data_IF_801483230572
#
_entry.id   IF_801483230572
#
_cell.length_a   1.000
_cell.length_b   1.000
_cell.length_c   1.000
_cell.angle_alpha   90.00
_cell.angle_beta   90.00
_cell.angle_gamma   90.00
#
_symmetry.space_group_name_H-M   'P 1'
#
loop_
_entity.id
_entity.type
_entity.pdbx_description
1 polymer ?
#
# COMPACT_ATOMS: atom_id res chain seq x y z
N UNK A 1 2.22 -7.01 -13.77
CA UNK A 1 1.48 -6.62 -13.96
C UNK A 1 0.70 -5.57 -13.09
N UNK A 2 -0.31 -4.81 -13.54
CA UNK A 2 -0.80 -3.59 -13.08
C UNK A 2 -1.84 -4.56 -12.06
N UNK A 3 -2.03 -3.95 -10.48
CA UNK A 3 -2.78 -3.34 -9.93
C UNK A 3 -2.56 -2.20 -9.23
N UNK A 4 -2.78 -1.35 -10.06
CA UNK A 4 -2.59 0.28 -8.84
C UNK A 4 -4.17 0.62 -7.96
N UNK A 5 -3.89 0.83 -7.15
CA UNK A 5 -4.41 2.00 -6.56
C UNK A 5 -6.09 2.58 -6.83
N UNK A 6 -6.67 1.57 -5.92
CA UNK A 6 -8.31 2.00 -5.22
C UNK A 6 -8.68 1.74 -3.86
N UNK A 7 -7.43 1.58 -2.90
CA UNK A 7 -8.05 1.34 -1.01
C UNK A 7 -8.15 2.52 -0.64
N UNK A 8 -8.28 3.79 -1.19
CA UNK A 8 -8.35 4.61 -0.57
C UNK A 8 -9.76 5.42 -0.08
N UNK A 9 -10.65 4.72 -1.36
CA UNK A 9 -11.85 5.08 -1.25
C UNK A 9 -12.69 3.66 -0.07
N UNK A 10 -12.46 3.15 -0.08
CA UNK A 10 -12.63 1.82 0.97
C UNK A 10 -12.81 2.12 2.47
N UNK A 11 -11.61 2.85 2.78
CA UNK A 11 -11.76 3.14 4.06
C UNK A 11 -12.75 4.42 4.90
N UNK A 12 -13.75 4.65 3.40
CA UNK A 12 -14.06 6.21 4.29
C UNK A 12 -15.61 5.43 4.05
N UNK A 13 -15.84 4.40 3.76
CA UNK A 13 -17.19 3.61 3.75
C UNK A 13 -16.88 2.33 4.86
N UNK A 14 -15.96 1.87 5.01
CA UNK A 14 -15.47 1.37 6.44
C UNK A 14 -15.92 1.82 7.35
N UNK A 15 -15.37 3.01 7.40
CA UNK A 15 -15.52 3.61 8.77
C UNK A 15 -16.86 4.39 8.77
N UNK A 16 -17.67 4.79 7.65
CA UNK A 16 -18.99 5.07 7.82
C UNK A 16 -19.85 3.65 8.90
N UNK A 17 -19.51 2.60 7.80
CA UNK A 17 -19.93 1.59 8.32
C UNK A 17 -19.84 1.12 9.78
N UNK A 18 -18.63 1.48 10.41
CA UNK A 18 -18.00 0.99 11.40
C UNK A 18 -18.81 2.24 12.42
N UNK A 19 -18.97 3.90 12.10
CA UNK A 19 -19.87 4.80 12.71
C UNK A 19 -21.60 3.84 12.77
N UNK A 20 -21.98 3.37 11.89
CA UNK A 20 -23.18 2.78 11.98
C UNK A 20 -23.23 1.91 12.86
N UNK A 21 -22.43 0.83 12.92
CA UNK A 21 -22.85 0.16 14.14
C UNK A 21 -22.25 0.37 15.47
N UNK A 22 -21.55 1.07 15.66
CA UNK A 22 -21.51 2.08 17.00
C UNK A 22 -23.20 2.66 17.53
N UNK A 23 -23.32 3.47 16.57
CA UNK A 23 -24.32 4.14 16.73
C UNK A 23 -25.58 3.19 17.35
N UNK A 24 -25.69 2.20 15.73
CA UNK A 24 -26.51 0.97 16.62
C UNK A 24 -26.80 0.34 17.68
N UNK A 25 -25.44 -0.40 18.05
CA UNK A 25 -24.73 -0.85 19.35
C UNK A 25 -25.17 0.56 20.38
N UNK A 26 -25.33 1.74 20.71
CA UNK A 26 -25.33 2.85 20.98
C UNK A 26 -27.37 3.10 21.11
N UNK A 27 -27.79 2.88 20.68
CA UNK A 27 -29.34 2.73 20.71
C UNK A 27 -30.14 1.36 21.19
N UNK A 28 -29.35 0.50 21.23
CA UNK A 28 -29.53 -0.80 21.79
C UNK A 28 -29.31 -0.62 23.43
N UNK A 29 -28.07 0.01 23.98
CA UNK A 29 -27.81 0.22 25.10
C UNK A 29 -28.71 0.81 25.95
N UNK A 30 -29.25 2.29 24.95
CA UNK A 30 -30.39 3.23 25.66
C UNK A 30 -31.40 2.66 25.96
N UNK A 31 -31.86 1.71 24.87
CA UNK A 31 -33.21 1.50 25.42
C UNK A 31 -33.23 0.44 26.74
N UNK A 32 -32.12 -0.42 26.81
CA UNK A 32 -32.10 -1.23 27.70
C UNK A 32 -32.58 -0.39 28.83
N UNK A 33 -30.94 0.57 28.98
CA UNK A 33 -31.22 1.29 30.08
C UNK A 33 -32.40 2.11 30.50
N UNK A 34 -33.36 2.84 29.77
CA UNK A 34 -34.47 2.90 29.83
C UNK A 34 -35.31 1.74 30.10
N UNK A 35 -35.11 0.71 29.83
CA UNK A 35 -36.27 -0.56 30.66
C UNK A 35 -35.67 -1.18 31.92
N UNK A 36 -34.74 -0.79 31.95
CA UNK A 36 -34.12 -0.88 33.69
C UNK A 36 -34.62 0.15 34.61
N UNK A 37 -34.39 1.48 34.02
CA UNK A 37 -35.13 2.83 34.87
C UNK A 37 -36.87 2.45 34.65
N UNK A 38 -37.52 2.24 34.04
CA UNK A 38 -38.99 2.12 34.23
C UNK A 38 -38.97 0.94 34.70
N UNK A 39 -38.06 -0.80 34.96
CA UNK A 39 -38.57 -1.47 35.96
C UNK A 39 -37.82 -0.98 37.47
N UNK A 40 -37.28 -0.28 37.72
CA UNK A 40 -36.78 0.27 38.69
C UNK A 40 -38.05 1.39 39.47
N UNK A 41 -38.26 2.15 38.44
CA UNK A 41 -39.53 3.11 38.54
C UNK A 41 -41.10 2.21 39.21
N UNK A 42 -41.15 0.82 38.61
CA UNK A 42 -42.46 0.03 38.49
C UNK A 42 -42.36 -0.58 40.32
N UNK A 43 -41.14 -0.71 40.49
CA UNK A 43 -40.61 -1.54 42.19
C UNK A 43 -40.81 -0.67 42.66
N UNK A 44 -40.21 0.73 42.70
CA UNK A 44 -40.52 2.12 43.79
C UNK A 44 -41.66 1.73 44.19
N UNK A 45 -42.58 2.18 42.95
CA UNK A 45 -44.51 2.17 43.11
C UNK A 45 -45.28 1.00 43.47
N UNK A 46 -44.44 -0.33 43.27
CA UNK A 46 -44.77 -1.38 44.47
C UNK A 46 -44.34 -1.04 45.93
N UNK A 47 -43.12 -0.81 46.20
CA UNK A 47 -43.05 -0.92 47.73
C UNK A 47 -43.60 0.37 48.43
N UNK A 48 -44.10 1.56 47.56
CA UNK A 48 -44.77 2.46 47.59
C UNK A 48 -46.27 2.31 47.75
N UNK A 49 -46.68 0.97 47.61
CA UNK A 49 -48.40 0.63 47.71
C UNK A 49 -48.93 1.55 46.19
N UNK A 50 -48.55 2.25 45.67
CA UNK A 50 -49.50 3.19 44.60
C UNK A 50 -49.00 2.32 43.00
N UNK A 51 -50.00 2.84 42.31
CA UNK A 51 -50.35 2.95 41.00
C UNK A 51 -48.99 3.24 40.55
N UNK A 52 -48.00 2.62 39.07
CA UNK A 52 -47.19 3.25 37.93
C UNK A 52 -47.70 4.31 37.84
N UNK A 53 -49.07 4.42 37.05
CA UNK A 53 -49.53 5.45 36.36
C UNK A 53 -49.53 6.92 37.16
N UNK A 54 -49.86 6.39 39.01
CA UNK A 54 -49.94 7.23 39.61
C UNK A 54 -48.47 8.33 40.57
N UNK A 55 -47.67 7.79 40.04
CA UNK A 55 -46.08 8.10 39.76
C UNK A 55 -46.03 9.15 38.63
N UNK A 56 -46.54 9.03 37.43
CA UNK A 56 -46.39 9.85 36.74
C UNK A 56 -47.04 10.97 36.27
N UNK A 57 -48.22 11.20 36.88
CA UNK A 57 -49.37 11.87 37.10
C UNK A 57 -48.29 13.28 38.14
N UNK A 58 -48.67 14.57 37.37
CA UNK A 58 -48.41 15.74 38.35
C UNK A 58 -48.97 16.14 39.68
N UNK A 59 -48.01 15.50 40.36
CA UNK A 59 -48.60 15.97 42.17
C UNK A 59 -49.43 17.27 42.25
N UNK A 60 -50.39 16.82 43.19
CA UNK A 60 -51.54 18.36 43.59
C UNK A 60 -50.63 19.49 44.13
N UNK A 61 -50.98 20.61 44.09
CA UNK A 61 -50.56 21.70 43.65
C UNK A 61 -50.17 21.70 45.34
N UNK A 62 -51.16 21.59 46.00
CA UNK A 62 -51.25 21.61 47.91
C UNK A 62 -50.57 20.88 48.67
N UNK A 63 -49.63 19.54 47.89
CA UNK A 63 -48.40 18.48 48.12
C UNK A 63 -47.64 19.26 47.80
N UNK A 64 -47.74 19.63 47.00
CA UNK A 64 -46.30 20.02 46.62
C UNK A 64 -45.59 21.57 47.12
N UNK A 65 -46.87 22.29 47.61
CA UNK A 65 -46.67 23.63 48.25
C UNK A 65 -46.59 22.92 49.87
N UNK A 66 -47.18 22.16 50.32
CA UNK A 66 -47.00 21.76 51.25
C UNK A 66 -45.53 21.11 51.77
N UNK A 67 -44.66 20.05 50.63
CA UNK A 67 -43.56 19.49 50.91
C UNK A 67 -42.71 20.38 50.52
N UNK A 68 -42.65 21.94 49.56
CA UNK A 68 -42.18 23.35 49.61
C UNK A 68 -42.02 24.19 51.30
N UNK A 69 -42.95 24.05 51.67
CA UNK A 69 -43.42 24.37 52.84
C UNK A 69 -42.55 23.49 54.26
N UNK A 70 -42.86 22.34 54.39
CA UNK A 70 -41.45 21.22 54.55
C UNK A 70 -40.06 21.57 54.64
N UNK A 71 -39.48 21.66 53.21
CA UNK A 71 -37.87 21.68 52.84
C UNK A 71 -37.77 23.49 53.42
N UNK A 72 -38.90 24.16 53.36
CA UNK A 72 -38.09 25.67 53.73
C UNK A 72 -38.59 26.05 55.24
N UNK A 73 -39.06 25.48 56.17
CA UNK A 73 -39.70 25.89 57.38
C UNK A 73 -38.58 25.32 58.49
N UNK A 74 -38.05 23.86 57.72
CA UNK A 74 -36.20 23.38 58.79
C UNK A 74 -35.26 24.25 58.53
N UNK A 75 -35.32 25.07 59.58
CA UNK A 75 -34.10 26.37 60.14
C UNK A 75 -33.22 24.75 61.03
N UNK A 76 -33.19 23.15 60.67
CA UNK A 76 -32.51 22.42 60.88
C UNK A 76 -32.33 21.56 59.37
N UNK A 77 -31.24 21.70 59.21
CA UNK A 77 -29.76 20.37 59.43
C UNK A 77 -28.61 21.36 58.06
N UNK A 78 -28.06 22.03 59.37
CA UNK A 78 -26.42 22.20 58.50
C UNK A 78 -25.44 21.19 57.60
N UNK A 79 -25.95 19.90 58.22
CA UNK A 79 -25.53 18.61 58.01
C UNK A 79 -26.39 18.37 56.61
N UNK A 80 -27.71 18.69 56.28
CA UNK A 80 -28.04 18.41 55.23
C UNK A 80 -27.82 19.39 54.05
N UNK A 81 -27.48 20.40 54.52
CA UNK A 81 -26.84 21.76 53.34
C UNK A 81 -25.49 21.37 53.41
N UNK A 82 -24.64 20.31 54.07
CA UNK A 82 -23.64 20.28 54.20
C UNK A 82 -23.43 18.85 53.06
N UNK A 83 -24.67 18.41 53.28
CA UNK A 83 -24.37 16.91 52.46
C UNK A 83 -24.73 17.19 51.06
N UNK A 84 -25.61 17.93 50.87
CA UNK A 84 -26.01 18.56 49.62
C UNK A 84 -24.55 19.35 48.62
N UNK A 85 -23.88 19.93 49.53
CA UNK A 85 -22.75 20.89 49.20
C UNK A 85 -21.54 19.75 48.59
N UNK A 86 -21.95 18.96 49.58
CA UNK A 86 -20.32 17.43 49.42
C UNK A 86 -20.85 16.72 47.93
N UNK A 87 -21.91 15.97 47.71
CA UNK A 87 -22.53 15.45 46.66
C UNK A 87 -22.45 16.59 45.16
N UNK A 88 -22.24 18.38 45.79
CA UNK A 88 -22.23 18.91 44.48
C UNK A 88 -20.99 19.07 43.98
N UNK A 89 -19.92 19.27 45.38
CA UNK A 89 -18.65 18.60 45.12
C UNK A 89 -17.98 17.66 44.45
N UNK A 90 -18.49 16.44 44.78
CA UNK A 90 -18.40 15.65 44.41
C UNK A 90 -18.45 15.59 42.68
N UNK A 91 -19.43 15.85 42.09
CA UNK A 91 -20.14 15.95 40.98
C UNK A 91 -18.89 16.70 40.48
N UNK A 92 -18.89 17.65 40.62
CA UNK A 92 -17.95 18.49 39.96
C UNK A 92 -16.21 18.17 39.87
N UNK A 93 -16.00 17.24 40.71
CA UNK A 93 -14.78 16.65 40.79
C UNK A 93 -14.86 16.21 39.86
N UNK A 94 -15.70 14.18 39.52
CA UNK A 94 -16.01 13.52 38.84
C UNK A 94 -15.91 13.98 37.93
N UNK A 95 -16.56 15.30 37.39
CA UNK A 95 -16.56 15.80 36.00
C UNK A 95 -15.57 16.53 35.83
N UNK A 96 -14.69 17.36 36.31
CA UNK A 96 -13.11 17.42 36.39
C UNK A 96 -12.02 16.75 36.05
N UNK A 97 -12.59 15.16 36.18
CA UNK A 97 -11.92 14.00 36.60
C UNK A 97 -11.94 13.65 35.05
N UNK A 98 -13.20 13.49 34.56
CA UNK A 98 -13.87 13.00 33.17
C UNK A 98 -12.77 14.19 32.10
N UNK A 99 -13.35 15.01 32.30
CA UNK A 99 -12.15 15.99 31.16
C UNK A 99 -11.18 16.09 31.33
N UNK A 100 -10.19 15.54 32.26
CA UNK A 100 -8.81 15.54 32.78
C UNK A 100 -8.11 14.25 31.70
N UNK A 101 -9.24 13.19 31.99
CA UNK A 101 -8.89 11.91 31.44
C UNK A 101 -8.99 11.72 29.93
N UNK A 102 -10.03 12.96 29.29
CA UNK A 102 -10.33 12.95 28.23
C UNK A 102 -9.23 14.03 27.03
N UNK A 103 -8.98 14.82 28.14
CA UNK A 103 -7.84 16.31 27.57
C UNK A 103 -6.12 15.14 27.46
N UNK A 104 -6.06 14.40 28.17
CA UNK A 104 -4.85 13.33 28.07
C UNK A 104 -5.09 12.18 27.41
N UNK A 105 -6.24 11.91 26.83
CA UNK A 105 -6.73 10.57 25.84
C UNK A 105 -6.46 11.45 24.61
N UNK A 106 -6.57 13.00 24.41
CA UNK A 106 -6.35 13.39 23.01
C UNK A 106 -4.66 14.30 23.11
N UNK A 107 -4.03 14.21 23.90
CA UNK A 107 -2.68 14.95 23.93
C UNK A 107 -2.33 13.25 23.66
N UNK A 108 -2.88 11.97 24.04
CA UNK A 108 -1.50 10.87 23.49
C UNK A 108 -2.17 10.50 22.28
N UNK A 109 -3.31 10.61 21.34
CA UNK A 109 -3.97 10.62 20.39
C UNK A 109 -2.91 11.71 19.54
N UNK A 110 -2.57 13.00 19.67
CA UNK A 110 -1.67 13.81 19.25
C UNK A 110 -0.34 13.31 18.79
N UNK A 111 0.34 12.96 20.10
CA UNK A 111 1.61 12.11 20.24
C UNK A 111 1.80 11.05 19.23
N UNK A 112 0.85 9.87 19.37
CA UNK A 112 0.75 9.23 18.38
C UNK A 112 0.82 9.45 16.76
N UNK A 113 -0.34 10.47 16.48
CA UNK A 113 0.26 11.05 15.40
C UNK A 113 1.41 11.87 14.68
N UNK A 114 1.51 12.23 15.80
CA UNK A 114 3.28 13.32 15.32
C UNK A 114 4.32 11.90 15.44
N UNK A 115 4.06 10.57 15.93
CA UNK A 115 4.93 9.71 15.84
C UNK A 115 4.82 8.62 14.53
N UNK A 116 3.47 8.59 13.57
CA UNK A 116 3.00 8.41 12.35
C UNK A 116 3.61 9.06 11.32
N UNK A 117 3.47 10.48 11.60
CA UNK A 117 3.72 11.71 10.51
C UNK A 117 5.64 11.51 10.43
N UNK A 118 6.07 10.90 11.74
CA UNK A 118 7.61 11.43 11.51
C UNK A 118 8.26 9.64 10.89
N UNK A 119 7.37 8.89 11.22
CA UNK A 119 7.76 7.64 10.36
C UNK A 119 7.61 7.31 9.34
N UNK A 120 6.56 8.03 8.77
CA UNK A 120 6.00 8.83 7.03
C UNK A 120 6.75 9.33 6.50
N UNK A 121 7.59 9.96 7.39
CA UNK A 121 8.90 11.15 6.62
C UNK A 121 10.14 10.17 6.19
N UNK A 122 10.14 9.64 7.51
CA UNK A 122 11.74 8.50 7.38
C UNK A 122 11.09 7.58 6.25
N UNK A 123 10.56 6.67 6.22
CA UNK A 123 9.86 6.01 4.86
C UNK A 123 10.35 6.74 3.67
N UNK A 124 9.33 7.72 3.55
CA UNK A 124 9.30 8.63 2.26
C UNK A 124 10.41 8.47 2.00
N UNK A 125 11.76 8.72 2.95
CA UNK A 125 12.94 9.58 2.59
C UNK A 125 14.05 7.86 1.75
N UNK A 126 13.31 6.64 2.81
CA UNK A 126 14.14 6.02 2.60
C UNK A 126 13.97 5.28 0.91
N UNK A 127 12.41 5.32 1.13
CA UNK A 127 11.70 5.14 -0.87
C UNK A 127 12.36 5.96 -1.68
N UNK A 128 12.41 6.96 -1.57
CA UNK A 128 13.00 7.97 -2.52
C UNK A 128 14.57 8.01 -2.93
N UNK A 129 15.10 7.69 -1.85
CA UNK A 129 16.85 6.72 -2.46
C UNK A 129 16.69 5.67 -2.80
N UNK A 130 15.83 4.83 -2.66
CA UNK A 130 15.72 3.03 -3.08
C UNK A 130 14.86 3.55 -4.64
N UNK A 131 14.73 4.84 -5.02
CA UNK A 131 13.95 4.61 -6.38
C UNK A 131 14.57 5.19 -7.10
N UNK A 132 15.90 6.26 -6.78
CA UNK A 132 16.86 6.88 -7.06
C UNK A 132 17.73 5.57 -7.58
N UNK A 133 18.17 5.06 -7.02
CA UNK A 133 19.06 3.27 -6.71
C UNK A 133 18.58 2.86 -8.00
N UNK A 134 17.16 2.36 -7.90
CA UNK A 134 16.81 1.19 -9.05
C UNK A 134 17.26 2.41 -10.29
N UNK A 135 16.42 3.84 -10.32
CA UNK A 135 16.34 4.37 -11.74
C UNK A 135 17.77 4.49 -11.98
N UNK A 136 18.62 4.43 -11.06
CA UNK A 136 20.52 4.64 -11.56
C UNK A 136 20.60 3.23 -12.36
N UNK A 137 20.14 2.11 -11.37
CA UNK A 137 20.45 0.55 -12.03
C UNK A 137 19.87 0.54 -13.80
N UNK A 138 18.64 0.70 -13.84
CA UNK A 138 17.75 0.75 -15.09
C UNK A 138 18.01 1.43 -15.65
N UNK A 139 18.59 2.66 -16.16
CA UNK A 139 19.18 3.38 -17.16
C UNK A 139 20.38 3.56 -17.48
N UNK A 140 21.33 3.41 -16.64
CA UNK A 140 22.52 3.27 -16.92
C UNK A 140 23.40 1.71 -16.56
N UNK A 141 23.41 1.07 -15.27
CA UNK A 141 23.76 0.05 -15.00
C UNK A 141 23.72 -1.11 -16.20
N UNK A 142 22.24 -1.17 -16.04
CA UNK A 142 21.95 -2.18 -16.84
C UNK A 142 21.99 -2.04 -18.55
N UNK A 143 22.39 -1.17 -18.98
CA UNK A 143 22.42 -0.21 -20.44
C UNK A 143 23.95 -0.68 -20.65
N UNK A 144 24.89 -0.85 -19.46
CA UNK A 144 26.54 -0.62 -19.86
C UNK A 144 26.65 -2.17 -19.76
N UNK A 145 25.92 -2.88 -19.20
CA UNK A 145 25.68 -4.24 -18.97
C UNK A 145 25.35 -5.16 -20.25
N UNK A 146 24.44 -4.28 -20.82
CA UNK A 146 23.99 -5.28 -21.81
C UNK A 146 25.11 -4.92 -23.03
N UNK A 147 25.72 -3.44 -23.24
CA UNK A 147 26.39 -3.28 -24.08
C UNK A 147 27.70 -4.57 -24.03
N UNK A 148 28.14 -4.39 -22.68
CA UNK A 148 29.34 -5.25 -22.84
C UNK A 148 28.77 -6.41 -22.93
N UNK A 149 27.86 -7.24 -22.51
CA UNK A 149 27.52 -8.65 -23.38
C UNK A 149 27.68 -8.60 -25.01
N UNK A 150 27.09 -7.29 -25.43
CA UNK A 150 26.91 -7.33 -26.83
C UNK A 150 28.11 -7.31 -27.44
N UNK A 151 28.95 -6.62 -26.87
CA UNK A 151 30.77 -6.59 -27.53
C UNK A 151 31.28 -7.73 -27.46
N UNK A 152 30.69 -8.63 -26.34
CA UNK A 152 31.44 -10.09 -26.36
C UNK A 152 30.86 -10.85 -27.36
N UNK A 153 29.96 -10.72 -27.27
CA UNK A 153 28.71 -11.67 -28.87
C UNK A 153 29.69 -11.11 -29.71
N UNK A 154 29.60 -10.02 -30.23
CA UNK A 154 30.05 -9.32 -31.18
C UNK A 154 31.47 -10.19 -32.13
N UNK A 155 32.23 -10.16 -30.72
CA UNK A 155 33.44 -10.66 -31.29
C UNK A 155 33.80 -12.26 -30.78
N UNK A 156 32.90 -12.87 -30.46
CA UNK A 156 33.06 -14.67 -30.47
C UNK A 156 32.24 -14.99 -32.28
N UNK A 157 31.15 -14.06 -32.80
CA UNK A 157 30.76 -13.94 -33.65
C UNK A 157 31.44 -13.58 -34.75
N UNK A 158 32.15 -12.55 -34.66
CA UNK A 158 33.64 -12.39 -35.84
C UNK A 158 34.45 -13.71 -35.57
N UNK A 159 34.69 -14.04 -34.74
CA UNK A 159 35.49 -14.93 -34.97
C UNK A 159 35.03 -16.65 -35.34
N UNK A 160 34.18 -16.93 -34.63
CA UNK A 160 33.34 -18.09 -35.66
C UNK A 160 32.92 -17.62 -37.49
N UNK A 161 32.37 -16.23 -37.77
CA UNK A 161 32.40 -15.72 -38.52
C UNK A 161 34.10 -16.10 -39.88
N UNK A 162 35.02 -15.50 -39.19
CA UNK A 162 36.62 -15.90 -39.92
C UNK A 162 36.62 -17.34 -39.37
N UNK A 163 36.42 -18.09 -38.62
CA UNK A 163 36.40 -19.77 -38.78
C UNK A 163 35.80 -20.33 -39.81
N UNK A 164 34.73 -20.00 -40.14
CA UNK A 164 33.99 -20.27 -41.29
C UNK A 164 34.19 -19.80 -42.04
N UNK A 165 35.10 -18.94 -42.49
CA UNK A 165 35.20 -18.26 -43.92
C UNK A 165 36.84 -19.04 -44.53
N UNK A 166 37.73 -19.23 -43.29
CA UNK A 166 38.82 -20.00 -43.58
C UNK A 166 38.33 -21.57 -44.07
N UNK A 167 37.15 -22.06 -43.64
CA UNK A 167 36.78 -23.77 -43.45
C UNK A 167 36.21 -23.33 -45.27
N UNK A 168 35.59 -22.25 -45.61
CA UNK A 168 34.81 -22.63 -46.64
C UNK A 168 36.21 -22.33 -48.26
N UNK A 169 36.97 -21.24 -47.57
CA UNK A 169 38.24 -21.05 -48.68
C UNK A 169 39.22 -22.57 -48.88
N UNK A 170 39.38 -23.53 -47.35
CA UNK A 170 39.79 -24.82 -47.41
C UNK A 170 39.23 -25.50 -48.40
N UNK A 171 38.14 -25.59 -48.19
CA UNK A 171 36.83 -26.66 -49.06
C UNK A 171 37.19 -25.92 -50.26
N UNK A 172 36.83 -24.91 -50.34
CA UNK A 172 37.04 -24.37 -52.15
C UNK A 172 38.66 -24.69 -52.82
N UNK A 173 39.47 -24.15 -52.05
CA UNK A 173 40.79 -25.47 -52.64
C UNK A 173 40.49 -26.39 -52.51
N UNK A 174 40.07 -27.45 -51.87
CA UNK A 174 40.08 -28.84 -51.75
C UNK A 174 39.23 -29.29 -53.43
N UNK A 175 38.26 -28.16 -53.38
CA UNK A 175 37.81 -28.52 -54.83
C UNK A 175 38.51 -28.10 -55.98
N UNK A 176 38.74 -27.22 -55.96
CA UNK A 176 39.84 -26.73 -57.36
C UNK A 176 40.76 -27.80 -57.46
N UNK A 177 41.32 -28.38 -56.19
CA UNK A 177 42.73 -29.37 -56.66
C UNK A 177 42.06 -30.80 -56.99
N UNK A 178 41.02 -31.01 -56.74
CA UNK A 178 40.34 -32.21 -57.06
C UNK A 178 39.59 -32.41 -58.14
N UNK A 179 39.64 -31.13 -59.46
CA UNK A 179 39.21 -30.77 -60.69
C UNK A 179 40.47 -31.67 -61.09
N UNK A 180 39.85 -32.55 -62.08
CA UNK A 180 41.17 -32.67 -63.11
C UNK A 180 41.06 -31.53 -64.54
N UNK A 181 41.87 -31.04 -64.23
CA UNK A 181 42.07 -29.58 -65.37
C UNK A 181 42.39 -30.09 -66.74
N UNK A 182 42.99 -31.59 -66.93
CA UNK A 182 43.42 -31.98 -68.31
C UNK A 182 42.36 -32.51 -68.91
N UNK A 183 41.30 -32.83 -67.91
CA UNK A 183 40.32 -33.44 -68.96
C UNK A 183 38.97 -32.33 -69.59
N UNK A 184 38.95 -31.11 -69.45
CA UNK A 184 38.29 -29.57 -69.82
C UNK A 184 39.14 -28.91 -70.77
N UNK A 185 38.09 -28.81 -71.86
CA UNK A 185 38.79 -28.20 -73.09
C UNK A 185 39.16 -26.72 -73.14
N UNK A 186 40.38 -26.31 -72.68
CA UNK A 186 40.75 -25.22 -72.62
C UNK A 186 39.41 -23.77 -73.22
N UNK A 187 39.18 -24.39 -74.61
CA UNK A 187 38.51 -23.22 -75.00
C UNK A 187 36.96 -23.25 -74.83
N UNK A 188 36.81 -23.82 -73.86
CA UNK A 188 35.25 -23.71 -73.59
C UNK A 188 34.97 -22.47 -72.96
N UNK A 189 34.05 -21.53 -73.35
CA UNK A 189 33.57 -20.24 -72.85
C UNK A 189 33.33 -20.37 -71.57
N UNK A 190 33.02 -21.31 -71.00
CA UNK A 190 32.48 -21.45 -69.90
C UNK A 190 33.69 -21.42 -68.38
N UNK A 191 35.09 -21.76 -68.72
CA UNK A 191 36.28 -21.99 -68.63
C UNK A 191 36.56 -20.12 -68.38
N UNK A 192 37.04 -19.83 -69.48
CA UNK A 192 36.83 -18.10 -69.56
C UNK A 192 36.00 -17.30 -68.53
N UNK A 193 35.00 -17.85 -68.14
CA UNK A 193 33.79 -17.17 -67.42
C UNK A 193 34.18 -17.19 -65.73
N UNK A 194 34.66 -18.98 -65.87
CA UNK A 194 34.90 -19.24 -64.35
C UNK A 194 36.11 -18.31 -63.76
N UNK A 195 37.19 -18.29 -64.78
CA UNK A 195 38.75 -18.11 -64.29
C UNK A 195 38.32 -15.84 -64.17
N UNK A 196 37.44 -15.59 -64.87
CA UNK A 196 37.47 -13.86 -64.91
C UNK A 196 36.50 -14.12 -63.54
N UNK A 197 35.77 -14.98 -62.64
CA UNK A 197 34.59 -14.65 -62.15
C UNK A 197 36.16 -15.17 -60.79
N UNK A 198 36.84 -16.05 -60.60
CA UNK A 198 37.51 -15.70 -59.66
C UNK A 198 38.76 -15.04 -59.58
N UNK A 199 39.01 -14.67 -60.67
CA UNK A 199 40.37 -13.69 -60.46
C UNK A 199 39.17 -12.40 -60.01
N UNK A 200 38.41 -12.11 -60.04
CA UNK A 200 37.44 -10.84 -59.74
C UNK A 200 37.22 -11.08 -58.09
N UNK A 201 36.86 -12.33 -57.45
CA UNK A 201 36.81 -13.05 -56.51
C UNK A 201 38.08 -12.62 -55.76
N UNK A 202 38.76 -12.73 -56.04
CA UNK A 202 40.30 -12.81 -55.55
C UNK A 202 40.93 -11.28 -55.24
N UNK A 203 40.22 -10.69 -56.23
CA UNK A 203 40.41 -9.11 -56.15
C UNK A 203 39.51 -8.33 -55.08
N UNK A 204 37.77 -8.95 -55.30
CA UNK A 204 37.21 -7.89 -54.41
C UNK A 204 37.66 -8.36 -52.57
N UNK A 205 38.34 -9.72 -52.60
CA UNK A 205 38.40 -10.40 -50.99
C UNK A 205 39.60 -10.24 -50.79
N UNK A 206 40.84 -9.89 -51.85
CA UNK A 206 42.27 -10.02 -51.36
C UNK A 206 43.35 -11.51 -51.26
N UNK A 207 42.04 -12.41 -51.48
CA UNK A 207 42.39 -13.72 -51.27
C UNK A 207 43.44 -14.32 -52.32
N UNK A 208 44.98 -15.03 -52.31
CA UNK A 208 45.17 -15.93 -53.42
C UNK A 208 45.15 -17.58 -53.50
N UNK A 209 43.96 -17.74 -54.41
CA UNK A 209 44.04 -19.38 -54.44
C UNK A 209 45.03 -19.55 -55.04
N UNK A 210 45.34 -20.81 -54.64
CA UNK A 210 46.35 -21.56 -55.39
C UNK A 210 46.35 -22.15 -56.33
N UNK A 211 46.99 -21.77 -57.64
CA UNK A 211 46.33 -22.03 -59.04
C UNK A 211 47.40 -23.09 -59.83
N UNK A 212 46.47 -24.55 -59.54
CA UNK A 212 47.44 -25.59 -60.41
C UNK A 212 46.30 -25.66 -61.21
N UNK A 213 46.56 -24.87 -62.50
CA UNK A 213 46.13 -24.76 -64.19
C UNK A 213 46.84 -25.73 -65.00
#
# INVERSE_FOLDING_TARGET
MNSNNTNANSDSFDYILQLTKVLTAECRASRQETDKIELNLQRIAKQVGLSYEQLTNKVNQEVQERYSETINETAKDEKERLIIENYQLIYQIEQAEYLKKRVWNLIKNINDHILSIKNFITQQRMNSLQDFDNFMFDNFENVERQLDDNIVNLDESNDITKENIALALEKLQKTMDGIDWTMVPRDSHHIQSLKRKLESFEQLYGISLNKSF
#
